data_IF_193072002751
#
_entry.id   IF_193072002751
#
_cell.length_a   1.000
_cell.length_b   1.000
_cell.length_c   1.000
_cell.angle_alpha   90.00
_cell.angle_beta   90.00
_cell.angle_gamma   90.00
#
_symmetry.space_group_name_H-M   'P 1'
#
loop_
_entity.id
_entity.type
_entity.pdbx_description
1 polymer ?
#
# COMPACT_ATOMS: atom_id res chain seq x y z
N UNK A 1 9.84 -8.81 28.55
CA UNK A 1 8.92 -8.39 27.30
C UNK A 1 8.73 -8.88 26.25
N UNK A 2 7.00 -9.35 26.00
CA UNK A 2 7.18 -10.39 24.63
C UNK A 2 7.26 -8.96 23.54
N UNK A 3 7.74 -8.84 22.49
CA UNK A 3 8.08 -8.06 21.34
C UNK A 3 6.77 -8.25 20.80
N UNK A 4 5.68 -7.27 20.18
CA UNK A 4 4.96 -7.11 19.23
C UNK A 4 5.00 -7.61 17.84
N UNK A 5 4.10 -8.14 17.04
CA UNK A 5 4.32 -8.83 15.76
C UNK A 5 4.92 -7.76 15.14
N UNK A 6 4.67 -6.67 15.00
CA UNK A 6 5.31 -5.20 14.31
C UNK A 6 6.77 -5.13 14.71
N UNK A 7 7.36 -5.25 15.72
CA UNK A 7 8.96 -5.17 16.40
C UNK A 7 9.49 -6.49 15.80
N UNK A 8 8.95 -7.71 16.01
CA UNK A 8 9.27 -8.60 14.77
C UNK A 8 9.39 -8.88 13.90
N UNK A 9 8.47 -8.44 12.72
CA UNK A 9 8.91 -7.67 11.55
C UNK A 9 9.88 -6.71 11.03
N UNK A 10 9.97 -6.00 12.23
CA UNK A 10 10.63 -5.14 11.38
C UNK A 10 12.13 -5.17 11.35
N UNK A 11 13.04 -6.21 12.81
CA UNK A 11 13.64 -6.71 12.77
C UNK A 11 14.13 -8.00 11.57
N UNK A 12 13.03 -8.49 11.64
CA UNK A 12 12.97 -9.68 10.37
C UNK A 12 13.34 -8.88 8.75
N UNK A 13 12.93 -7.49 8.33
CA UNK A 13 12.87 -7.21 7.27
C UNK A 13 14.73 -6.21 7.31
N UNK A 14 14.91 -5.39 8.95
CA UNK A 14 16.57 -5.46 8.66
C UNK A 14 17.43 -6.62 8.55
N UNK A 15 16.92 -7.92 9.15
CA UNK A 15 17.99 -9.09 8.59
C UNK A 15 17.74 -9.72 7.31
N UNK A 16 16.85 -8.87 6.48
CA UNK A 16 16.67 -9.00 4.87
C UNK A 16 17.31 -8.69 4.18
N UNK A 17 17.18 -7.83 4.48
CA UNK A 17 17.87 -6.26 4.09
C UNK A 17 19.62 -6.69 3.94
N UNK A 18 20.11 -6.64 5.00
CA UNK A 18 21.12 -6.77 5.30
C UNK A 18 21.55 -8.37 4.90
N UNK A 19 20.87 -9.29 4.64
CA UNK A 19 21.67 -10.75 4.02
C UNK A 19 21.25 -10.80 2.73
N UNK A 20 20.83 -9.69 1.66
CA UNK A 20 20.41 -9.46 0.00
C UNK A 20 21.82 -8.46 -0.28
N UNK A 21 21.83 -7.95 0.63
CA UNK A 21 23.34 -6.41 0.67
C UNK A 21 24.48 -7.49 0.55
N UNK A 22 24.77 -8.48 1.79
CA UNK A 22 25.98 -9.69 2.19
C UNK A 22 25.94 -10.48 0.48
N UNK A 23 25.20 -10.28 -0.62
CA UNK A 23 24.91 -11.09 -1.68
C UNK A 23 25.43 -10.46 -2.59
N UNK A 24 25.54 -9.26 -2.41
CA UNK A 24 26.17 -7.99 -3.59
C UNK A 24 25.23 -7.28 -4.21
N UNK A 25 23.42 -7.69 -3.78
CA UNK A 25 22.43 -6.79 -4.39
C UNK A 25 22.46 -5.47 -3.19
N UNK A 26 22.33 -4.44 -3.90
CA UNK A 26 21.76 -3.15 -3.36
C UNK A 26 20.38 -2.78 -3.29
N UNK A 27 19.50 -2.66 -1.81
CA UNK A 27 18.64 -2.61 -1.47
C UNK A 27 18.15 -1.25 -0.85
N UNK A 28 17.45 -0.48 -2.27
CA UNK A 28 17.21 0.92 -1.95
C UNK A 28 15.86 1.35 -1.57
N UNK A 29 14.76 0.42 -1.27
CA UNK A 29 13.88 1.29 -0.80
C UNK A 29 12.93 -0.55 -0.26
N UNK A 30 12.27 0.21 0.76
CA UNK A 30 11.54 -0.88 0.88
C UNK A 30 9.91 -0.14 0.86
N UNK A 31 9.09 -1.48 0.56
CA UNK A 31 7.48 -1.06 -0.11
C UNK A 31 6.91 -2.26 0.83
N UNK A 32 5.54 -1.84 1.26
CA UNK A 32 4.69 -2.07 2.08
C UNK A 32 3.38 -1.80 1.25
N UNK A 33 2.14 -3.07 1.82
CA UNK A 33 0.84 -2.42 1.59
C UNK A 33 0.63 -1.72 3.36
N UNK A 34 -0.67 -0.92 3.01
CA UNK A 34 -1.14 -0.27 4.37
C UNK A 34 -1.70 -0.94 5.05
N UNK A 35 -1.24 -2.58 5.63
CA UNK A 35 -1.72 -3.11 6.87
C UNK A 35 -1.39 -2.04 8.08
N UNK A 36 -2.40 -2.45 9.16
CA UNK A 36 -1.76 -1.92 10.38
C UNK A 36 -0.34 -2.62 11.21
N UNK A 37 -0.45 -3.82 10.94
CA UNK A 37 0.93 -4.18 11.58
C UNK A 37 2.48 -4.15 10.66
N UNK A 38 2.20 -3.69 9.22
CA UNK A 38 3.11 -3.09 8.67
C UNK A 38 3.62 -1.61 8.49
N UNK A 39 2.17 -0.92 8.65
CA UNK A 39 2.43 0.46 9.48
C UNK A 39 3.29 0.57 10.40
N UNK A 40 2.73 -0.08 11.42
CA UNK A 40 3.47 0.01 12.81
C UNK A 40 5.00 -0.66 12.22
N UNK A 41 5.35 -1.42 11.61
CA UNK A 41 6.17 -2.02 11.63
C UNK A 41 8.00 -1.12 11.20
N UNK A 42 6.93 0.00 9.90
CA UNK A 42 7.93 1.03 9.51
C UNK A 42 7.70 2.57 9.76
N UNK A 43 7.34 2.41 10.93
CA UNK A 43 6.74 3.96 12.04
C UNK A 43 7.97 3.45 12.62
N UNK A 44 7.88 1.85 13.37
CA UNK A 44 9.44 1.07 14.17
C UNK A 44 10.77 1.52 13.47
N UNK A 45 11.15 1.10 12.10
CA UNK A 45 12.06 1.38 11.53
C UNK A 45 12.43 2.62 11.42
N UNK A 46 11.21 3.89 11.27
CA UNK A 46 11.60 5.09 11.47
C UNK A 46 12.04 5.64 12.97
N UNK A 47 12.21 4.97 13.93
CA UNK A 47 12.20 5.06 15.64
C UNK A 47 10.77 6.25 15.72
N UNK A 48 10.08 5.79 15.28
CA UNK A 48 8.51 6.79 15.66
C UNK A 48 8.43 7.69 14.99
N UNK A 49 9.29 8.78 13.86
CA UNK A 49 9.44 9.19 13.52
C UNK A 49 9.12 9.27 11.64
N UNK A 50 7.59 9.67 11.42
CA UNK A 50 7.08 9.68 10.02
C UNK A 50 7.99 10.21 8.94
N UNK A 51 9.35 9.50 8.73
CA UNK A 51 9.89 9.64 7.58
C UNK A 51 9.89 8.97 6.86
N UNK A 52 10.15 9.48 5.35
CA UNK A 52 10.42 8.57 4.50
C UNK A 52 11.39 7.96 4.10
N UNK A 53 12.37 7.79 4.88
CA UNK A 53 13.78 7.19 4.64
C UNK A 53 14.54 7.32 5.49
N UNK A 54 15.57 5.85 5.87
CA UNK A 54 16.21 5.50 7.62
C UNK A 54 17.51 5.64 6.42
N UNK A 55 18.72 5.97 7.60
CA UNK A 55 20.21 5.73 7.23
C UNK A 55 19.91 3.97 7.10
N UNK A 56 20.52 3.33 5.79
CA UNK A 56 20.78 2.60 5.52
C UNK A 56 21.67 1.91 6.47
N UNK A 57 20.91 0.13 6.83
CA UNK A 57 21.43 -0.60 7.97
C UNK A 57 22.80 -1.20 7.88
N UNK A 58 23.57 -1.36 6.08
CA UNK A 58 24.70 -1.79 6.03
C UNK A 58 25.71 -0.54 5.89
N UNK A 59 25.23 0.48 5.36
CA UNK A 59 26.18 1.98 5.00
C UNK A 59 25.40 2.91 5.24
N UNK A 60 25.67 3.78 6.40
CA UNK A 60 25.22 4.69 7.38
C UNK A 60 24.99 6.13 5.87
N UNK A 61 26.23 6.39 5.28
CA UNK A 61 26.20 7.19 4.15
C UNK A 61 24.84 7.08 2.85
N UNK A 62 24.16 5.34 2.66
CA UNK A 62 22.88 5.49 1.69
C UNK A 62 21.73 5.93 2.64
N UNK A 63 20.70 6.21 1.78
CA UNK A 63 19.66 6.35 2.61
C UNK A 63 18.49 4.55 1.71
N UNK A 64 18.00 4.59 2.89
CA UNK A 64 16.97 3.19 2.76
C UNK A 64 15.53 3.79 2.53
N UNK A 65 14.80 3.79 1.07
CA UNK A 65 13.49 4.64 1.36
C UNK A 65 12.70 4.24 1.95
N UNK A 66 11.53 4.42 2.51
CA UNK A 66 10.15 3.49 2.86
C UNK A 66 9.22 4.01 2.07
N UNK A 67 8.19 3.29 1.47
CA UNK A 67 6.96 3.43 0.96
C UNK A 67 5.64 2.52 1.08
N UNK A 68 4.93 3.51 0.96
CA UNK A 68 3.37 2.13 0.90
C UNK A 68 3.26 1.95 -0.67
N UNK A 69 2.90 0.72 -0.99
CA UNK A 69 2.31 0.23 -2.18
C UNK A 69 1.04 1.42 -2.37
N UNK A 70 0.88 2.26 -4.06
CA UNK A 70 -0.27 2.84 -4.32
C UNK A 70 -1.27 2.80 -4.75
N UNK A 71 -1.23 1.07 -5.18
CA UNK A 71 -2.40 0.41 -5.33
C UNK A 71 -3.32 0.39 -4.41
N UNK A 72 -2.55 0.30 -3.02
CA UNK A 72 -3.64 0.02 -1.90
C UNK A 72 -4.08 1.54 -1.00
N UNK A 73 -3.09 2.71 -1.89
CA UNK A 73 -3.93 3.99 -1.47
C UNK A 73 -4.89 4.58 -2.33
N UNK A 74 -4.78 3.91 -3.61
CA UNK A 74 -6.01 4.51 -4.41
C UNK A 74 -7.11 3.58 -4.21
N UNK A 75 -7.02 2.08 -4.50
CA UNK A 75 -8.16 1.30 -3.46
C UNK A 75 -8.88 1.80 -1.85
N UNK A 76 -8.11 2.19 -1.24
CA UNK A 76 -8.30 2.54 0.08
C UNK A 76 -9.22 4.25 -0.14
N UNK A 77 -8.42 5.08 -0.77
CA UNK A 77 -9.25 6.25 -1.26
C UNK A 77 -10.28 6.38 -2.02
N UNK A 78 -10.85 5.04 -3.11
CA UNK A 78 -11.79 4.90 -4.08
C UNK A 78 -12.78 4.22 -2.79
N UNK A 79 -12.86 3.68 -1.81
CA UNK A 79 -13.65 2.84 -0.93
C UNK A 79 -14.29 3.82 0.08
N UNK A 80 -13.48 4.89 0.72
CA UNK A 80 -13.57 5.91 1.41
C UNK A 80 -14.59 7.54 0.87
N UNK A 81 -14.41 7.30 -0.65
CA UNK A 81 -15.15 8.09 -1.49
C UNK A 81 -16.39 7.46 -1.84
N UNK A 82 -16.62 6.38 -1.90
CA UNK A 82 -17.66 5.28 -1.91
C UNK A 82 -18.60 5.70 -1.03
N UNK A 83 -17.79 4.96 0.51
CA UNK A 83 -18.44 5.26 1.74
C UNK A 83 -18.91 6.14 2.44
N UNK A 84 -18.69 7.53 1.79
CA UNK A 84 -18.82 8.78 3.31
C UNK A 84 -18.53 10.27 1.72
N UNK A 85 -18.67 10.77 2.33
CA UNK A 85 -18.72 12.27 1.88
C UNK A 85 -16.93 12.95 2.67
N UNK A 86 -16.08 13.16 0.83
CA UNK A 86 -14.92 13.12 1.03
C UNK A 86 -15.04 15.00 1.08
N UNK A 87 -13.95 15.71 2.36
CA UNK A 87 -14.02 16.52 2.15
C UNK A 87 -15.17 18.12 3.09
N UNK A 88 -14.81 17.82 4.33
CA UNK A 88 -15.92 18.77 5.24
C UNK A 88 -17.01 19.60 4.49
N UNK A 89 -16.40 20.77 4.67
CA UNK A 89 -17.57 21.80 4.07
C UNK A 89 -17.88 22.42 2.78
N UNK A 90 -16.60 21.27 2.27
CA UNK A 90 -16.48 21.28 0.76
C UNK A 90 -16.63 20.03 -0.20
N UNK A 91 -17.87 19.31 -0.15
CA UNK A 91 -18.64 18.51 -0.36
C UNK A 91 -17.72 17.73 -1.94
N UNK A 92 -17.06 16.65 -1.85
CA UNK A 92 -16.42 15.79 -2.85
C UNK A 92 -17.21 14.39 -2.37
N UNK A 93 -18.41 14.51 -2.89
CA UNK A 93 -19.38 13.10 -2.93
C UNK A 93 -19.70 12.44 -4.32
N UNK A 94 -19.61 10.86 -3.87
CA UNK A 94 -19.86 10.26 -4.69
C UNK A 94 -21.87 10.09 -4.99
N UNK A 95 -22.25 11.18 -4.55
CA UNK A 95 -23.72 11.31 -5.30
C UNK A 95 -23.45 11.81 -6.71
N UNK A 96 -22.71 12.65 -6.82
CA UNK A 96 -22.82 12.73 -8.46
C UNK A 96 -22.68 11.69 -9.44
N UNK A 97 -23.09 10.17 -9.40
CA UNK A 97 -22.89 8.82 -9.84
C UNK A 97 -24.02 9.22 -11.19
N UNK A 98 -25.22 9.92 -10.78
CA UNK A 98 -25.83 10.42 -11.43
C UNK A 98 -25.24 10.72 -12.84
N UNK A 99 -24.19 11.52 -12.46
CA UNK A 99 -24.15 12.09 -14.31
C UNK A 99 -23.67 11.32 -15.34
N UNK A 100 -22.99 10.05 -14.34
CA UNK A 100 -22.30 9.33 -15.25
C UNK A 100 -23.38 8.15 -16.11
N UNK A 101 -24.52 7.72 -15.14
CA UNK A 101 -25.64 6.90 -15.26
C UNK A 101 -25.98 7.50 -16.37
N UNK A 102 -26.46 8.84 -16.98
CA UNK A 102 -27.18 9.58 -17.96
C UNK A 102 -26.69 9.50 -19.06
N UNK A 103 -25.04 9.03 -19.14
CA UNK A 103 -24.23 8.69 -20.30
C UNK A 103 -23.72 7.34 -20.87
N UNK A 104 -24.08 6.55 -19.90
CA UNK A 104 -23.91 5.05 -19.86
C UNK A 104 -25.61 4.39 -19.75
N UNK A 105 -25.96 4.31 -21.09
CA UNK A 105 -27.50 3.70 -21.20
C UNK A 105 -26.50 1.74 -21.12
N UNK A 106 -25.83 1.46 -19.58
CA UNK A 106 -24.96 0.41 -19.58
C UNK A 106 -26.19 -0.19 -18.63
N UNK A 107 -26.47 -1.71 -18.55
CA UNK A 107 -26.81 -2.89 -18.23
C UNK A 107 -26.43 -2.46 -16.48
N UNK A 108 -27.04 -2.76 -15.83
CA UNK A 108 -26.32 -3.61 -14.03
C UNK A 108 -25.72 -4.32 -14.32
N UNK A 109 -23.96 -3.86 -14.37
CA UNK A 109 -23.21 -5.07 -13.49
C UNK A 109 -23.18 -4.73 -12.06
N UNK A 110 -23.29 -5.76 -11.63
CA UNK A 110 -22.70 -5.59 -10.14
C UNK A 110 -20.95 -6.02 -10.14
N UNK A 111 -21.00 -4.42 -9.05
CA UNK A 111 -19.27 -4.76 -8.97
C UNK A 111 -18.49 -5.48 -8.70
N UNK A 112 -18.77 -6.71 -8.48
CA UNK A 112 -18.44 -7.47 -7.91
C UNK A 112 -17.94 -8.48 -9.32
N UNK A 113 -18.53 -8.44 -10.36
CA UNK A 113 -18.72 -9.05 -11.49
C UNK A 113 -17.50 -8.94 -12.66
N UNK A 114 -17.69 -7.35 -12.54
CA UNK A 114 -16.76 -6.36 -13.64
C UNK A 114 -15.13 -7.37 -13.16
N UNK A 115 -14.88 -7.27 -12.27
CA UNK A 115 -13.11 -7.78 -11.41
C UNK A 115 -12.74 -8.95 -11.35
N UNK A 116 -13.83 -9.83 -11.59
CA UNK A 116 -13.44 -11.06 -11.40
C UNK A 116 -13.10 -12.14 -13.14
N UNK A 117 -13.03 -11.23 -14.04
CA UNK A 117 -12.82 -11.71 -15.89
C UNK A 117 -11.43 -11.84 -15.46
N UNK A 118 -10.37 -11.75 -14.61
CA UNK A 118 -9.12 -12.20 -15.07
C UNK A 118 -8.56 -13.31 -14.06
N UNK A 119 -9.23 -14.58 -14.00
CA UNK A 119 -8.81 -15.83 -14.04
C UNK A 119 -8.98 -16.88 -14.70
N UNK A 120 -9.22 -16.76 -15.69
CA UNK A 120 -8.48 -17.35 -16.92
C UNK A 120 -8.23 -17.05 -18.05
N UNK A 121 -6.73 -17.20 -18.41
CA UNK A 121 -5.87 -17.54 -19.14
C UNK A 121 -6.48 -18.61 -20.30
N UNK A 122 -7.03 -19.23 -21.22
CA UNK A 122 -7.01 -20.03 -22.17
C UNK A 122 -5.18 -20.29 -22.22
N UNK A 123 -4.26 -21.15 -22.21
CA UNK A 123 -3.26 -22.03 -21.94
C UNK A 123 -3.27 -22.29 -23.96
N UNK A 124 -3.08 -21.30 -24.51
CA UNK A 124 -2.34 -21.77 -25.86
C UNK A 124 -0.81 -22.59 -25.67
N UNK A 125 -1.03 -23.07 -26.09
CA UNK A 125 0.18 -24.06 -26.29
C UNK A 125 0.03 -25.35 -26.87
#
# INVERSE_FOLDING_TARGET
TQASSSDQLARVVLHIVCKVEELGLEVVRLVSDNHKVNTSAMDILCNGARSYCIPHPVDTQRKLFLAFDQSHIIKNVRSQFLARQLGGNKEISSSHKNFFKSHAGWKHYNASEVFNKKAHLPNKY
#
